data_IF_209657840081
#
_entry.id   IF_209657840081
#
_cell.length_a   1.000
_cell.length_b   1.000
_cell.length_c   1.000
_cell.angle_alpha   90.00
_cell.angle_beta   90.00
_cell.angle_gamma   90.00
#
_symmetry.space_group_name_H-M   'P 1'
#
loop_
_entity.id
_entity.type
_entity.pdbx_description
1 polymer ?
#
# COMPACT_ATOMS: atom_id res chain seq x y z
N UNK A 1 -26.50 -56.35 -25.83
CA UNK A 1 -27.09 -57.04 -24.38
C UNK A 1 -27.18 -55.60 -23.49
N UNK A 2 -27.80 -55.49 -22.64
CA UNK A 2 -28.07 -54.81 -21.55
C UNK A 2 -27.36 -54.61 -20.42
N UNK A 3 -27.13 -54.16 -19.58
CA UNK A 3 -27.20 -53.86 -17.87
C UNK A 3 -27.31 -52.11 -17.76
N UNK A 4 -27.74 -52.04 -17.66
CA UNK A 4 -27.95 -50.42 -16.37
C UNK A 4 -27.60 -51.09 -14.87
N UNK A 5 -27.45 -50.07 -14.32
CA UNK A 5 -27.83 -49.72 -12.85
C UNK A 5 -27.60 -48.49 -12.35
N UNK A 6 -28.66 -47.50 -12.51
CA UNK A 6 -29.17 -46.69 -12.08
C UNK A 6 -28.33 -46.01 -10.42
N UNK A 7 -28.21 -44.37 -10.08
CA UNK A 7 -28.78 -44.06 -9.65
C UNK A 7 -29.09 -42.14 -9.94
N UNK A 8 -30.36 -41.70 -9.58
CA UNK A 8 -30.88 -40.01 -10.34
C UNK A 8 -29.52 -39.26 -9.55
N UNK A 9 -30.51 -37.93 -9.83
CA UNK A 9 -29.60 -36.93 -9.20
C UNK A 9 -30.39 -36.02 -8.47
N UNK A 10 -29.57 -35.42 -7.27
CA UNK A 10 -30.10 -34.57 -6.36
C UNK A 10 -29.14 -34.47 -5.51
N UNK A 11 -28.74 -32.68 -5.63
CA UNK A 11 -28.09 -32.25 -4.06
C UNK A 11 -26.89 -31.25 -4.91
N UNK A 12 -27.01 -30.08 -4.43
CA UNK A 12 -27.77 -29.58 -3.19
C UNK A 12 -27.22 -27.83 -3.00
N UNK A 13 -28.25 -26.90 -3.10
CA UNK A 13 -28.27 -25.29 -2.26
C UNK A 13 -27.13 -24.39 -3.42
N UNK A 14 -27.64 -23.12 -3.62
CA UNK A 14 -26.79 -22.17 -4.16
C UNK A 14 -25.88 -22.00 -2.40
N UNK A 15 -24.81 -22.37 -2.39
CA UNK A 15 -23.63 -21.62 -1.32
C UNK A 15 -24.13 -20.43 -1.52
N UNK A 16 -24.11 -19.51 -0.91
CA UNK A 16 -24.32 -18.24 -0.98
C UNK A 16 -23.26 -17.23 -0.04
N UNK A 17 -21.92 -17.85 -0.40
CA UNK A 17 -20.82 -16.80 0.33
C UNK A 17 -20.61 -16.20 -0.76
N UNK A 18 -20.80 -14.65 -0.63
CA UNK A 18 -20.17 -13.48 -0.98
C UNK A 18 -19.23 -13.01 0.29
N UNK A 19 -18.13 -13.54 0.30
CA UNK A 19 -16.96 -12.73 0.91
C UNK A 19 -17.01 -11.34 -0.11
N UNK A 20 -17.96 -10.48 -0.33
CA UNK A 20 -17.28 -9.36 -1.21
C UNK A 20 -16.30 -9.09 -0.39
N UNK A 21 -15.30 -9.01 -1.16
CA UNK A 21 -14.32 -7.63 -0.96
C UNK A 21 -15.08 -6.32 -0.54
N UNK A 22 -14.42 -5.83 1.06
CA UNK A 22 -15.04 -4.74 1.40
C UNK A 22 -15.08 -4.17 0.42
N UNK A 23 -16.26 -3.00 0.18
CA UNK A 23 -16.58 -1.92 -0.57
C UNK A 23 -15.08 -0.94 -0.22
N UNK A 24 -14.86 -0.69 -1.27
CA UNK A 24 -13.40 0.28 -1.84
C UNK A 24 -13.78 1.47 -1.54
N UNK A 25 -13.74 1.59 -0.02
CA UNK A 25 -14.57 3.04 0.41
C UNK A 25 -13.91 3.88 -0.72
N UNK A 26 -14.48 4.80 -0.85
CA UNK A 26 -13.70 5.93 -1.70
C UNK A 26 -12.72 6.77 -0.83
N UNK A 27 -12.93 6.87 0.66
CA UNK A 27 -11.75 6.79 1.53
C UNK A 27 -10.23 6.59 1.04
N UNK A 28 -9.93 5.58 0.65
CA UNK A 28 -8.77 4.79 -0.10
C UNK A 28 -8.07 6.30 -1.60
N UNK A 29 -8.89 6.60 -2.10
CA UNK A 29 -8.70 7.50 -3.01
C UNK A 29 -8.12 8.96 -2.88
N UNK A 30 -8.42 9.39 -1.30
CA UNK A 30 -7.94 10.60 -1.61
C UNK A 30 -6.51 10.80 -1.51
N UNK A 31 -6.21 12.47 -1.95
CA UNK A 31 -4.74 12.73 -2.22
C UNK A 31 -3.89 12.20 -1.05
N UNK A 32 -4.05 12.58 0.65
CA UNK A 32 -3.04 12.35 1.52
C UNK A 32 -3.39 10.79 1.63
N UNK A 33 -4.68 9.96 1.86
CA UNK A 33 -4.08 8.84 1.64
C UNK A 33 -4.10 7.64 0.84
N UNK A 34 -3.28 8.66 -0.48
CA UNK A 34 -2.63 7.77 -1.74
C UNK A 34 -1.68 8.26 -1.54
N UNK A 35 -1.05 9.70 -1.01
CA UNK A 35 0.30 9.88 -0.53
C UNK A 35 1.05 9.18 0.36
N UNK A 36 0.16 9.04 1.45
CA UNK A 36 0.37 8.04 2.69
C UNK A 36 1.12 6.67 2.02
N UNK A 37 -0.14 5.75 1.24
CA UNK A 37 0.74 4.88 0.31
C UNK A 37 1.69 4.87 -0.34
N UNK A 38 2.20 5.89 -0.93
CA UNK A 38 3.11 5.95 -1.64
C UNK A 38 4.42 5.66 -0.76
N UNK A 39 4.63 7.02 0.29
CA UNK A 39 5.23 6.66 1.63
C UNK A 39 5.34 5.14 2.20
N UNK A 40 4.54 4.35 2.66
CA UNK A 40 4.70 3.20 2.45
C UNK A 40 5.24 2.09 1.74
N UNK A 41 5.05 2.63 0.48
CA UNK A 41 5.76 1.80 -0.71
C UNK A 41 7.37 1.62 -0.57
N UNK A 42 7.43 3.45 -0.52
CA UNK A 42 8.85 3.82 -0.79
C UNK A 42 9.96 3.54 0.91
N UNK A 43 8.91 3.55 1.72
CA UNK A 43 9.74 3.03 2.98
C UNK A 43 10.21 1.42 2.51
N UNK A 44 8.99 0.53 2.32
CA UNK A 44 9.09 -0.72 1.78
C UNK A 44 10.61 -1.01 0.90
N UNK A 45 10.58 -0.80 -0.02
CA UNK A 45 11.29 -0.82 -1.01
C UNK A 45 13.21 -0.27 -0.30
N UNK A 46 12.86 1.02 0.33
CA UNK A 46 14.51 1.36 1.26
C UNK A 46 14.89 0.03 2.09
N UNK A 47 13.73 -0.09 2.67
CA UNK A 47 14.03 -1.69 3.70
C UNK A 47 14.81 -2.92 3.26
N UNK A 48 14.11 -2.88 1.64
CA UNK A 48 14.64 -4.22 1.35
C UNK A 48 16.21 -3.66 0.72
N UNK A 49 16.59 -2.78 0.39
CA UNK A 49 17.40 -2.35 -0.44
C UNK A 49 18.31 -2.45 1.10
N UNK A 50 18.16 -1.52 1.97
CA UNK A 50 18.83 -2.11 3.01
C UNK A 50 19.52 -3.31 3.60
N UNK A 51 18.40 -3.82 3.74
CA UNK A 51 18.77 -5.39 3.83
C UNK A 51 19.77 -5.85 2.71
N UNK A 52 19.62 -6.20 1.45
CA UNK A 52 20.34 -6.52 0.37
C UNK A 52 21.95 -6.22 0.14
N UNK A 53 21.41 -4.20 0.88
CA UNK A 53 23.34 -3.98 0.76
C UNK A 53 23.97 -4.40 1.63
N UNK A 54 23.19 -5.03 2.96
CA UNK A 54 24.37 -5.41 3.70
C UNK A 54 24.37 -7.15 3.78
N UNK A 55 23.39 -7.92 2.82
CA UNK A 55 23.57 -9.40 2.80
C UNK A 55 24.60 -9.17 1.40
N UNK A 56 24.88 -8.46 0.06
CA UNK A 56 25.67 -8.16 -0.41
C UNK A 56 27.27 -7.94 0.41
N UNK A 57 27.19 -7.06 0.87
CA UNK A 57 28.24 -6.90 1.79
C UNK A 57 29.16 -7.63 2.55
N UNK A 58 28.13 -8.79 3.40
CA UNK A 58 28.75 -9.97 4.25
C UNK A 58 29.81 -10.67 3.17
N UNK A 59 28.69 -11.09 1.66
CA UNK A 59 29.52 -11.99 0.69
C UNK A 59 30.81 -11.36 -0.11
N UNK A 60 31.28 -9.95 0.37
CA UNK A 60 32.62 -9.62 -0.06
C UNK A 60 32.87 -9.90 0.47
N UNK A 61 33.26 -9.92 2.31
CA UNK A 61 34.50 -10.41 3.01
C UNK A 61 34.63 -11.54 2.96
N UNK A 62 34.20 -12.37 2.31
CA UNK A 62 34.09 -14.12 2.10
C UNK A 62 35.69 -14.22 1.31
N UNK A 63 35.99 -13.45 0.59
CA UNK A 63 37.52 -13.82 -0.34
C UNK A 63 37.95 -12.65 -1.12
N UNK A 64 37.39 -11.20 -0.19
CA UNK A 64 38.66 -10.29 -1.01
C UNK A 64 39.19 -9.30 -0.49
N UNK A 65 39.63 -9.66 0.64
CA UNK A 65 40.17 -9.57 1.71
C UNK A 65 41.86 -9.39 1.03
N UNK A 66 42.28 -8.24 1.32
CA UNK A 66 43.23 -7.14 0.52
C UNK A 66 43.16 -6.49 -1.01
N UNK A 67 42.48 -6.30 -1.55
CA UNK A 67 41.83 -6.01 -2.69
C UNK A 67 41.28 -4.25 -2.00
N UNK A 68 41.96 -3.15 -2.97
CA UNK A 68 41.29 -1.79 -2.58
C UNK A 68 40.13 -1.14 -2.77
N UNK A 69 39.70 -2.28 -3.59
CA UNK A 69 38.30 -1.90 -3.87
C UNK A 69 37.52 -2.43 -2.52
N UNK A 70 37.79 -3.35 -1.39
CA UNK A 70 36.73 -4.10 -0.50
C UNK A 70 37.42 -3.24 0.36
N UNK A 71 38.32 -2.46 0.52
CA UNK A 71 38.74 -1.55 1.44
C UNK A 71 37.86 0.20 1.28
N UNK A 72 37.51 0.08 0.18
CA UNK A 72 36.66 1.01 -0.25
C UNK A 72 35.14 1.19 -0.07
N UNK A 73 34.49 -0.68 -0.22
CA UNK A 73 33.05 -0.52 0.14
C UNK A 73 33.19 -0.57 1.61
N UNK A 74 33.78 -1.52 2.40
CA UNK A 74 34.04 -1.45 3.81
C UNK A 74 33.82 0.20 4.69
N UNK A 75 34.65 1.40 4.39
CA UNK A 75 34.81 2.60 4.41
C UNK A 75 33.54 3.42 4.01
N UNK A 76 33.21 2.97 3.21
CA UNK A 76 31.58 3.63 2.66
C UNK A 76 30.71 3.04 2.94
N UNK A 77 30.12 1.84 3.24
CA UNK A 77 29.09 0.99 4.14
C UNK A 77 28.50 1.74 4.59
N UNK A 78 28.85 1.89 6.08
CA UNK A 78 28.12 2.51 7.05
C UNK A 78 27.15 3.80 6.97
N UNK A 79 27.91 4.98 6.25
CA UNK A 79 27.38 6.22 5.20
C UNK A 79 25.87 5.84 4.40
N UNK A 80 26.63 4.29 3.63
CA UNK A 80 24.89 4.49 3.16
C UNK A 80 23.51 3.66 3.53
N UNK A 81 24.26 2.55 4.82
CA UNK A 81 23.51 1.97 5.51
C UNK A 81 22.78 3.57 6.56
N UNK A 82 23.46 4.20 6.90
CA UNK A 82 22.83 5.82 7.63
C UNK A 82 22.06 6.47 6.70
N UNK A 83 22.34 6.52 5.52
CA UNK A 83 21.56 7.68 4.52
C UNK A 83 20.38 6.57 3.82
N UNK A 84 20.22 4.97 3.80
CA UNK A 84 19.08 4.36 3.33
C UNK A 84 18.12 4.82 4.94
N UNK A 85 18.87 4.04 5.97
CA UNK A 85 18.19 4.56 7.51
C UNK A 85 17.31 5.44 7.46
N UNK A 86 17.47 6.79 7.22
CA UNK A 86 17.40 7.77 7.20
C UNK A 86 15.56 7.77 6.23
N UNK A 87 16.18 7.82 4.79
CA UNK A 87 15.19 7.68 3.98
C UNK A 87 13.95 6.89 4.54
N UNK A 88 13.91 5.70 4.74
CA UNK A 88 12.78 4.69 5.47
C UNK A 88 12.55 5.56 6.10
N UNK A 89 12.81 5.53 7.71
CA UNK A 89 12.71 6.37 8.51
C UNK A 89 11.38 7.95 7.84
N UNK A 90 12.15 8.20 7.45
CA UNK A 90 11.15 9.84 7.10
C UNK A 90 9.89 9.12 6.30
N UNK A 91 10.14 8.27 5.30
CA UNK A 91 8.80 7.27 4.45
C UNK A 91 7.78 6.87 5.73
N UNK A 92 8.29 6.55 6.40
CA UNK A 92 7.65 5.77 7.99
C UNK A 92 6.70 6.53 8.05
N UNK A 93 7.68 8.27 9.07
CA UNK A 93 6.95 9.10 9.37
C UNK A 93 6.00 10.07 8.27
N UNK A 94 6.64 10.15 7.46
CA UNK A 94 5.66 10.94 6.35
C UNK A 94 3.78 9.87 5.91
N UNK A 95 4.48 8.58 5.87
CA UNK A 95 2.64 7.42 5.58
C UNK A 95 1.95 8.01 7.00
N UNK A 96 2.45 7.95 7.90
CA UNK A 96 1.91 8.35 9.31
C UNK A 96 1.13 9.66 9.82
N UNK A 97 1.93 10.49 9.40
CA UNK A 97 1.25 11.71 8.76
C UNK A 97 0.15 12.25 7.73
N UNK A 98 0.75 11.61 6.86
CA UNK A 98 -0.40 11.94 5.36
C UNK A 98 -2.05 11.11 6.12
N UNK A 99 -1.32 9.81 6.53
CA UNK A 99 -2.60 8.92 6.78
C UNK A 99 -3.46 9.74 7.83
N UNK A 100 -2.85 10.59 9.08
CA UNK A 100 -3.69 11.51 9.92
C UNK A 100 -4.27 12.57 9.09
N UNK A 101 -3.33 13.11 8.42
CA UNK A 101 -4.29 14.33 7.51
C UNK A 101 -5.20 13.86 6.47
N UNK A 102 -5.31 12.83 5.89
CA UNK A 102 -6.54 12.36 5.44
C UNK A 102 -7.61 11.75 6.03
N UNK A 103 -7.40 11.49 7.48
CA UNK A 103 -8.48 11.81 8.69
C UNK A 103 -9.31 12.96 9.19
N UNK A 104 -8.54 13.16 8.95
CA UNK A 104 -8.34 15.39 10.07
C UNK A 104 -9.54 15.86 8.68
N UNK A 105 -9.20 15.45 7.46
CA UNK A 105 -10.17 16.31 6.21
C UNK A 105 -11.15 15.36 5.98
N UNK A 106 -11.30 14.02 6.30
CA UNK A 106 -12.89 13.43 6.55
C UNK A 106 -12.54 12.36 5.22
N UNK A 107 -11.34 12.28 4.15
CA UNK A 107 -10.97 11.41 3.55
C UNK A 107 -11.09 9.92 3.59
N UNK A 108 -10.82 9.79 5.12
CA UNK A 108 -11.69 8.37 5.88
C UNK A 108 -13.31 8.31 6.57
N UNK A 109 -13.99 9.58 6.50
CA UNK A 109 -14.71 9.34 6.97
C UNK A 109 -16.28 9.48 6.75
N UNK A 110 -16.96 7.76 6.79
CA UNK A 110 -18.13 7.55 6.11
C UNK A 110 -19.37 8.44 6.15
N UNK A 111 -19.44 9.00 7.59
CA UNK A 111 -20.34 10.18 7.74
C UNK A 111 -20.24 11.23 6.88
N UNK A 112 -19.16 11.96 6.74
CA UNK A 112 -18.42 12.60 6.07
C UNK A 112 -18.77 12.41 4.63
N UNK A 113 -18.91 11.28 4.14
CA UNK A 113 -18.72 10.59 2.54
C UNK A 113 -20.35 11.22 2.38
N UNK A 114 -20.85 10.52 3.44
CA UNK A 114 -22.56 10.20 3.06
C UNK A 114 -23.86 11.84 3.10
N UNK A 115 -22.49 12.94 4.16
CA UNK A 115 -23.35 13.97 4.23
C UNK A 115 -22.33 15.02 2.95
N UNK A 116 -21.85 14.83 1.84
CA UNK A 116 -21.25 15.04 0.99
C UNK A 116 -22.02 15.26 -0.24
N UNK A 117 -22.08 13.24 0.06
CA UNK A 117 -23.23 12.68 -1.19
C UNK A 117 -24.70 13.06 -1.04
N UNK A 118 -25.00 13.67 0.09
CA UNK A 118 -26.70 14.02 0.62
C UNK A 118 -26.91 15.57 0.18
N UNK A 119 -25.58 16.03 0.03
CA UNK A 119 -26.23 17.64 -0.11
C UNK A 119 -26.62 17.70 -1.87
N UNK A 120 -28.25 17.89 -2.22
CA UNK A 120 -28.63 18.05 -3.44
C UNK A 120 -28.04 19.40 -3.79
N UNK A 121 -27.67 19.65 -4.94
CA UNK A 121 -27.28 20.92 -5.59
C UNK A 121 -28.71 21.15 -6.45
N UNK A 122 -29.68 21.42 -5.50
CA UNK A 122 -30.73 21.48 -6.12
C UNK A 122 -30.42 22.64 -7.58
N UNK A 123 -31.24 22.53 -8.83
CA UNK A 123 -31.39 23.12 -10.08
C UNK A 123 -31.27 24.81 -10.26
N UNK A 124 -30.03 25.98 -9.30
CA UNK A 124 -30.38 27.23 -9.55
C UNK A 124 -29.79 27.22 -10.21
N UNK A 125 -30.54 28.02 -11.37
CA UNK A 125 -30.63 28.55 -12.82
C UNK A 125 -30.28 30.49 -11.93
N UNK A 126 -29.13 30.86 -11.86
CA UNK A 126 -29.31 32.23 -12.00
C UNK A 126 -30.11 32.94 -12.29
N UNK A 127 -30.63 34.11 -11.90
CA UNK A 127 -31.67 34.66 -12.35
C UNK A 127 -31.30 35.91 -13.55
N UNK A 128 -29.99 36.25 -13.42
CA UNK A 128 -29.57 36.50 -14.58
C UNK A 128 -29.83 35.48 -16.28
N UNK A 129 -29.75 34.64 -16.59
CA UNK A 129 -29.71 33.45 -17.31
C UNK A 129 -31.30 33.83 -18.08
N UNK A 130 -31.80 35.04 -18.05
CA UNK A 130 -32.55 35.47 -19.04
C UNK A 130 -32.30 36.08 -20.13
#
# INVERSE_FOLDING_TARGET
MQIDHLVDPGGGGPSSTPGGSAPDLKASKGPWTKASGVAQDLRTVTSAGLTELKTAHEGVKGGTDGFTSTAALNEILPTWEKRLTSVRDECDRLHGALAMTGRDFGEIDPAVAAKVNGVHVGGYKPDWVR
#
